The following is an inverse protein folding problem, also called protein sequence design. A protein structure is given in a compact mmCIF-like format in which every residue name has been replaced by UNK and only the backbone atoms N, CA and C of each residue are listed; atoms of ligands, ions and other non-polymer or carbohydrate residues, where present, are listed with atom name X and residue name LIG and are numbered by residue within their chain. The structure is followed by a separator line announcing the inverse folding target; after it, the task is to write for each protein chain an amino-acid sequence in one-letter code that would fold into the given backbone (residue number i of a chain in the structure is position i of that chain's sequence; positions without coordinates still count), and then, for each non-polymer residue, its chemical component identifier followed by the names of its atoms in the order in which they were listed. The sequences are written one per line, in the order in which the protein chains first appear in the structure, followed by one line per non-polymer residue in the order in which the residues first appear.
data_IF_683465717708
#
_entry.id   IF_683465717708
#
_cell.length_a   1.000
_cell.length_b   1.000
_cell.length_c   1.000
_cell.angle_alpha   90.00
_cell.angle_beta   90.00
_cell.angle_gamma   90.00
#
_symmetry.space_group_name_H-M   'P 1'
#
loop_
_entity.id
_entity.type
_entity.pdbx_description
1 polymer ?
#
# COMPACT_ATOMS: atom_id res chain seq x y z
N UNK A 1 -24.98 12.54 8.31
CA UNK A 1 -24.65 11.52 6.75
C UNK A 1 -25.41 12.28 5.98
N UNK A 2 -24.50 12.46 4.63
CA UNK A 2 -24.99 13.13 3.44
C UNK A 2 -26.12 12.10 2.84
N UNK A 3 -27.60 12.84 2.58
CA UNK A 3 -29.21 12.49 2.31
C UNK A 3 -28.76 11.23 1.49
N UNK A 4 -28.80 10.18 1.75
CA UNK A 4 -28.77 9.10 0.53
C UNK A 4 -27.97 7.79 1.59
N UNK A 5 -27.17 8.69 2.51
CA UNK A 5 -26.70 7.48 3.18
C UNK A 5 -26.93 6.25 4.42
N UNK A 6 -27.16 5.15 4.24
CA UNK A 6 -27.69 4.28 5.34
C UNK A 6 -26.94 3.67 6.40
N UNK A 7 -26.82 3.58 7.11
CA UNK A 7 -25.57 3.20 8.13
C UNK A 7 -25.79 1.40 8.05
N UNK A 8 -25.21 1.18 7.64
CA UNK A 8 -25.63 -0.60 7.41
C UNK A 8 -24.62 -0.89 8.59
N UNK A 9 -25.09 -1.60 9.92
CA UNK A 9 -24.66 -2.05 10.29
C UNK A 9 -24.26 -3.64 10.43
N UNK A 10 -23.44 -3.92 9.28
CA UNK A 10 -23.24 -5.29 9.04
C UNK A 10 -22.03 -5.17 9.54
N UNK A 11 -21.62 -5.51 11.14
CA UNK A 11 -20.39 -5.42 11.53
C UNK A 11 -19.20 -6.55 10.90
N UNK A 12 -19.81 -7.87 10.04
CA UNK A 12 -18.61 -8.66 9.34
C UNK A 12 -18.45 -7.90 8.20
N UNK A 13 -18.90 -7.17 7.35
CA UNK A 13 -18.43 -6.20 6.01
C UNK A 13 -17.83 -5.06 6.61
N UNK A 14 -17.80 -4.58 8.06
CA UNK A 14 -16.88 -3.52 8.33
C UNK A 14 -15.91 -3.57 8.72
N UNK A 15 -15.78 -5.24 9.53
CA UNK A 15 -13.80 -5.95 9.54
C UNK A 15 -13.77 -6.07 8.56
N UNK A 16 -14.03 -6.81 7.59
CA UNK A 16 -13.79 -6.75 6.34
C UNK A 16 -12.82 -5.35 5.53
N UNK A 17 -13.57 -4.66 5.68
CA UNK A 17 -12.81 -3.25 5.18
C UNK A 17 -12.13 -2.68 5.84
N UNK A 18 -12.06 -2.39 7.05
CA UNK A 18 -11.26 -2.39 8.27
C UNK A 18 -10.05 -3.27 8.40
N UNK A 19 -10.06 -4.58 7.76
CA UNK A 19 -9.07 -5.26 8.15
C UNK A 19 -8.07 -5.13 6.76
N UNK A 20 -8.86 -4.85 5.70
CA UNK A 20 -7.90 -4.38 4.19
C UNK A 20 -7.18 -2.97 4.46
N UNK A 21 -7.81 -1.93 5.13
CA UNK A 21 -7.09 -0.51 5.36
C UNK A 21 -6.01 -0.86 6.15
N UNK A 22 -6.08 -1.57 7.10
CA UNK A 22 -4.63 -1.58 8.32
C UNK A 22 -3.38 -1.89 8.10
N UNK A 23 -3.11 -1.96 6.74
CA UNK A 23 -1.65 -2.25 6.56
C UNK A 23 -1.38 -0.93 6.00
N UNK A 24 -2.14 0.02 5.16
CA UNK A 24 -2.33 1.58 5.11
C UNK A 24 -2.03 2.58 6.13
N UNK A 25 -3.17 2.28 7.00
CA UNK A 25 -3.39 2.96 8.72
C UNK A 25 -1.84 2.65 9.22
N UNK A 26 -1.48 1.18 9.11
CA UNK A 26 -0.09 0.87 9.41
C UNK A 26 1.04 1.65 9.71
N UNK A 27 1.27 2.11 8.06
CA UNK A 27 2.22 3.01 7.16
C UNK A 27 2.78 4.51 7.74
N UNK A 28 1.09 4.97 7.37
CA UNK A 28 0.43 6.19 7.78
C UNK A 28 0.50 6.84 8.93
N UNK A 29 0.09 6.11 9.93
CA UNK A 29 0.18 6.50 11.67
C UNK A 29 1.40 7.15 12.16
N UNK A 30 2.36 6.37 11.74
CA UNK A 30 3.65 7.53 12.72
C UNK A 30 3.91 8.49 11.97
N UNK A 31 3.49 8.87 10.56
CA UNK A 31 4.41 10.05 9.75
C UNK A 31 2.97 11.31 10.12
N UNK A 32 1.91 11.18 10.94
CA UNK A 32 0.76 12.14 11.31
C UNK A 32 0.03 12.33 10.57
N UNK A 33 -0.30 10.76 9.46
CA UNK A 33 -0.98 11.19 7.76
C UNK A 33 -0.33 12.12 6.79
N UNK A 34 -0.75 12.80 6.44
CA UNK A 34 -0.28 13.28 4.96
C UNK A 34 -0.53 14.85 4.89
N UNK A 35 0.31 15.42 5.16
CA UNK A 35 -0.25 17.24 4.52
C UNK A 35 -0.93 17.73 3.51
N UNK A 36 -0.63 16.87 2.47
CA UNK A 36 -1.77 17.11 1.31
C UNK A 36 -2.05 16.00 0.35
N UNK A 37 -3.11 16.33 -0.90
CA UNK A 37 -3.89 15.21 -0.78
C UNK A 37 -2.56 14.40 -2.02
N UNK A 38 -1.56 15.68 -3.21
CA UNK A 38 -0.61 14.88 -3.80
C UNK A 38 0.61 14.23 -3.46
N UNK A 39 0.59 14.93 -1.88
CA UNK A 39 1.97 13.98 -1.33
C UNK A 39 1.00 12.64 -0.87
N UNK A 40 -0.18 12.25 -0.77
CA UNK A 40 -0.95 11.19 0.19
C UNK A 40 -0.75 10.18 -1.24
N UNK A 41 -1.24 11.12 -2.31
CA UNK A 41 -1.57 10.42 -3.83
C UNK A 41 -0.48 9.47 -4.17
N UNK A 42 0.61 10.06 -4.01
CA UNK A 42 2.14 9.59 -4.74
C UNK A 42 2.76 8.74 -3.53
N UNK A 43 2.60 8.77 -1.88
CA UNK A 43 2.80 7.74 -1.13
C UNK A 43 2.42 6.76 -1.41
N UNK A 44 0.76 6.63 -1.18
CA UNK A 44 -0.01 5.39 -1.09
C UNK A 44 0.56 4.85 -2.97
N UNK A 45 0.39 5.41 -3.51
CA UNK A 45 1.31 4.63 -5.18
C UNK A 45 2.20 4.15 -4.83
N UNK A 46 3.22 4.37 -4.36
CA UNK A 46 4.47 3.79 -3.46
C UNK A 46 3.91 2.56 -2.94
N UNK A 47 3.64 2.73 -1.90
CA UNK A 47 2.95 1.56 -0.74
C UNK A 47 2.72 0.50 -1.89
N UNK A 48 1.58 0.64 -2.66
CA UNK A 48 1.04 -0.34 -3.44
C UNK A 48 2.26 -1.03 -4.38
N UNK A 49 3.33 -0.05 -5.10
CA UNK A 49 4.36 -0.78 -5.72
C UNK A 49 5.03 -1.80 -4.71
N UNK A 50 5.76 -1.12 -3.57
CA UNK A 50 5.81 -1.80 -2.92
C UNK A 50 5.40 -3.31 -2.16
N UNK A 51 4.16 -3.02 -2.47
CA UNK A 51 3.69 -4.71 -1.92
C UNK A 51 3.38 -5.48 -3.06
N UNK A 52 3.28 -5.11 -4.76
CA UNK A 52 3.34 -5.96 -5.81
C UNK A 52 4.55 -6.08 -5.72
N UNK A 53 5.56 -5.73 -5.67
CA UNK A 53 7.38 -6.76 -5.59
C UNK A 53 7.01 -7.52 -4.09
N UNK A 54 6.84 -6.96 -3.13
CA UNK A 54 7.16 -8.05 -1.79
C UNK A 54 6.17 -9.26 -2.61
N UNK A 55 4.62 -9.32 -3.07
CA UNK A 55 4.27 -9.87 -3.32
C UNK A 55 4.85 -10.87 -4.72
N UNK A 56 5.59 -10.43 -5.58
CA UNK A 56 5.97 -11.52 -6.70
C UNK A 56 5.20 -11.04 -7.71
N UNK A 57 4.35 -10.00 -7.61
CA UNK A 57 3.18 -9.69 -9.12
C UNK A 57 3.82 -9.08 -10.09
N UNK A 58 5.41 -8.91 -10.19
CA UNK A 58 6.11 -8.12 -11.02
C UNK A 58 6.58 -9.01 -12.21
N UNK A 59 6.88 -9.05 -13.49
CA UNK A 59 7.57 -10.18 -14.08
C UNK A 59 8.52 -10.23 -13.99
N UNK A 60 9.24 -11.44 -13.92
CA UNK A 60 10.80 -11.66 -13.76
C UNK A 60 11.24 -11.47 -12.49
N UNK A 61 10.18 -11.33 -11.42
CA UNK A 61 10.25 -11.52 -9.52
C UNK A 61 9.72 -12.16 -8.87
N UNK A 62 10.10 -13.40 -8.63
CA UNK A 62 9.00 -14.22 -8.10
C UNK A 62 8.77 -13.80 -6.90
N UNK A 63 7.87 -14.10 -5.98
CA UNK A 63 7.61 -14.10 -4.64
C UNK A 63 8.55 -15.00 -3.63
N UNK A 64 9.31 -14.02 -3.18
CA UNK A 64 9.98 -14.72 -2.36
C UNK A 64 11.63 -14.83 -2.96
N UNK A 65 11.98 -14.40 -3.64
CA UNK A 65 13.75 -14.09 -4.60
C UNK A 65 13.70 -12.40 -4.05
N UNK A 66 14.41 -12.92 -2.75
CA UNK A 66 14.31 -11.31 -2.38
C UNK A 66 15.98 -10.64 -3.07
N UNK A 67 16.74 -11.43 -4.11
CA UNK A 67 17.92 -11.07 -4.49
C UNK A 67 17.36 -10.37 -5.71
N UNK A 68 16.53 -10.77 -6.36
CA UNK A 68 15.89 -10.28 -7.63
C UNK A 68 14.92 -9.05 -7.21
N UNK A 69 14.63 -8.55 -6.09
CA UNK A 69 13.42 -8.04 -5.19
C UNK A 69 14.61 -6.57 -5.33
N UNK A 70 15.62 -6.93 -4.41
CA UNK A 70 16.54 -5.51 -4.12
C UNK A 70 16.84 -5.59 -5.56
N UNK A 71 17.87 -6.01 -6.73
CA UNK A 71 18.62 -5.97 -7.53
C UNK A 71 17.42 -5.06 -8.73
N UNK A 72 15.96 -5.10 -8.31
CA UNK A 72 14.96 -4.35 -9.52
C UNK A 72 14.71 -3.13 -8.86
N UNK A 73 14.68 -3.21 -7.54
CA UNK A 73 14.87 -1.69 -6.42
C UNK A 73 15.70 -0.75 -6.79
N UNK A 74 17.40 -1.67 -6.94
CA UNK A 74 18.12 -1.08 -6.62
C UNK A 74 18.28 -0.11 -8.49
N UNK A 75 18.06 -1.18 -9.54
CA UNK A 75 17.62 -0.68 -10.68
C UNK A 75 17.05 0.54 -10.71
N UNK A 76 15.57 0.79 -10.40
CA UNK A 76 14.56 1.48 -10.73
C UNK A 76 15.57 2.54 -9.80
N UNK A 77 15.84 2.77 -8.75
CA UNK A 77 16.58 3.99 -8.38
C UNK A 77 17.67 4.86 -8.60
N UNK A 78 18.55 3.82 -9.74
CA UNK A 78 19.67 3.78 -9.96
C UNK A 78 20.64 3.89 -9.02
N UNK A 79 20.41 2.99 -7.87
CA UNK A 79 21.79 2.93 -7.02
C UNK A 79 22.20 1.58 -7.43
N UNK A 80 23.89 1.88 -7.48
CA UNK A 80 24.90 1.13 -7.45
C UNK A 80 24.65 -0.22 -6.58
N UNK A 81 24.08 -1.68 -6.35
CA UNK A 81 24.24 -2.49 -5.41
C UNK A 81 25.90 -2.99 -5.19
#
# INVERSE_FOLDING_TARGET
MPTGCELRQVKYINNLIEQDHRFIKRLTKPGMSFFSFNTAWRTLQGYEIMNMIRKGQLQGVDKGDVRGQAALVATLFGVVA
#
